data_IF_158077143174
#
_entry.id   IF_158077143174
#
_cell.length_a   1.000
_cell.length_b   1.000
_cell.length_c   1.000
_cell.angle_alpha   90.00
_cell.angle_beta   90.00
_cell.angle_gamma   90.00
#
_symmetry.space_group_name_H-M   'P 1'
#
loop_
_entity.id
_entity.type
_entity.pdbx_description
1 polymer ?
#
# COMPACT_ATOMS: atom_id res chain seq x y z
N UNK A 1 -0.44 -3.09 13.93
CA UNK A 1 -1.09 -4.52 13.40
C UNK A 1 -0.47 -4.71 11.87
N UNK A 2 -0.44 -6.15 12.12
CA UNK A 2 0.25 -6.70 10.78
C UNK A 2 -0.97 -6.95 9.45
N UNK A 3 -0.90 -5.60 8.52
CA UNK A 3 -1.40 -5.91 7.37
C UNK A 3 -1.56 -6.94 6.94
N UNK A 4 -2.56 -7.57 6.62
CA UNK A 4 -3.17 -8.85 5.69
C UNK A 4 -3.16 -8.14 3.80
N UNK A 5 -2.16 -8.96 3.37
CA UNK A 5 -2.52 -8.28 1.73
C UNK A 5 -3.43 -9.66 1.15
N UNK A 6 -4.28 -9.28 0.03
CA UNK A 6 -5.14 -10.23 -0.51
C UNK A 6 -3.98 -10.74 -2.11
N UNK A 7 -2.93 -10.88 -1.76
CA UNK A 7 -2.34 -11.37 -3.33
C UNK A 7 -2.71 -12.25 -4.06
N UNK A 8 -4.10 -12.73 -3.45
CA UNK A 8 -4.85 -13.62 -4.74
C UNK A 8 -5.46 -12.87 -5.71
N UNK A 9 -5.66 -11.73 -5.28
CA UNK A 9 -6.68 -10.88 -6.67
C UNK A 9 -5.13 -10.21 -7.40
N UNK A 10 -3.78 -10.12 -7.23
CA UNK A 10 -3.24 -9.88 -8.13
C UNK A 10 -2.45 -11.64 -9.44
N UNK A 11 -2.07 -10.90 -10.56
CA UNK A 11 -1.75 -12.24 -11.18
C UNK A 11 -0.39 -12.82 -10.78
N UNK A 12 0.23 -13.98 -11.53
CA UNK A 12 1.63 -14.76 -11.36
C UNK A 12 2.51 -13.52 -11.87
N UNK A 13 2.40 -12.62 -12.95
CA UNK A 13 3.71 -11.38 -13.56
C UNK A 13 3.58 -10.43 -11.80
N UNK A 14 2.23 -9.84 -11.65
CA UNK A 14 2.45 -8.99 -10.46
C UNK A 14 2.65 -9.31 -9.31
N UNK A 15 2.55 -10.91 -9.09
CA UNK A 15 3.08 -11.18 -7.79
C UNK A 15 4.78 -11.46 -8.08
N UNK A 16 5.63 -11.92 -9.14
CA UNK A 16 7.08 -11.98 -9.52
C UNK A 16 7.47 -10.37 -9.45
N UNK A 17 6.81 -9.73 -9.85
CA UNK A 17 7.78 -8.19 -9.94
C UNK A 17 7.60 -7.51 -8.60
N UNK A 18 6.37 -8.04 -7.36
CA UNK A 18 6.49 -7.54 -6.41
C UNK A 18 7.15 -8.37 -5.25
N UNK A 19 7.42 -9.22 -5.80
CA UNK A 19 8.88 -10.07 -4.74
C UNK A 19 10.35 -9.82 -5.73
N UNK A 20 10.28 -9.51 -6.94
CA UNK A 20 11.90 -8.62 -7.36
C UNK A 20 11.42 -7.31 -6.34
N UNK A 21 10.63 -6.59 -6.21
CA UNK A 21 10.58 -5.13 -5.58
C UNK A 21 11.01 -5.16 -4.21
N UNK A 22 10.45 -6.28 -3.19
CA UNK A 22 10.85 -6.93 -2.21
C UNK A 22 12.13 -7.37 -1.94
N UNK A 23 12.51 -8.29 -3.26
CA UNK A 23 14.21 -8.53 -2.95
C UNK A 23 14.92 -7.64 -3.49
N UNK A 24 14.60 -6.53 -4.21
CA UNK A 24 15.52 -5.07 -4.15
C UNK A 24 15.26 -4.18 -3.01
N UNK A 25 14.74 -4.31 -1.76
CA UNK A 25 14.85 -3.59 -0.44
C UNK A 25 15.40 -4.68 0.32
N UNK A 26 15.60 -5.62 0.41
CA UNK A 26 16.05 -7.29 1.53
C UNK A 26 17.81 -7.39 0.85
N UNK A 27 17.77 -7.54 -0.60
CA UNK A 27 19.41 -7.73 -1.01
C UNK A 27 20.06 -7.01 -1.83
N UNK A 28 19.05 -5.52 -2.05
CA UNK A 28 19.57 -4.51 -2.81
C UNK A 28 19.43 -4.05 -4.71
N UNK A 29 19.55 -3.33 -4.75
CA UNK A 29 19.34 -2.50 -6.32
C UNK A 29 19.89 -3.60 -7.38
N UNK A 30 20.91 -4.51 -7.14
CA UNK A 30 21.43 -5.57 -8.20
C UNK A 30 20.66 -6.63 -8.40
N UNK A 31 19.58 -6.94 -7.79
CA UNK A 31 18.45 -7.74 -8.35
C UNK A 31 18.07 -7.68 -9.66
N UNK A 32 18.26 -8.82 -10.24
CA UNK A 32 18.09 -8.59 -11.91
C UNK A 32 16.22 -8.67 -11.99
N UNK A 33 16.27 -8.33 -13.12
CA UNK A 33 14.73 -8.14 -13.66
C UNK A 33 14.83 -8.31 -14.79
N UNK A 34 14.20 -9.67 -14.98
CA UNK A 34 14.10 -10.68 -16.43
C UNK A 34 12.56 -9.55 -17.35
N UNK A 35 13.19 -10.21 -18.56
CA UNK A 35 11.74 -10.05 -19.60
C UNK A 35 11.20 -11.55 -19.54
N UNK A 36 9.93 -11.19 -19.49
CA UNK A 36 9.05 -12.78 -20.42
C UNK A 36 9.41 -13.35 -21.59
N UNK A 37 9.84 -14.67 -20.80
CA UNK A 37 10.83 -15.33 -22.00
C UNK A 37 10.38 -17.21 -21.70
N UNK A 38 11.15 -18.04 -22.29
CA UNK A 38 11.03 -19.48 -21.82
C UNK A 38 11.53 -19.48 -20.78
N UNK A 39 11.12 -19.96 -19.22
CA UNK A 39 11.10 -19.84 -18.05
C UNK A 39 12.15 -20.57 -17.61
N UNK A 40 13.35 -19.50 -17.48
CA UNK A 40 14.80 -19.79 -17.04
C UNK A 40 15.13 -20.64 -15.93
N UNK A 41 13.99 -20.75 -14.95
CA UNK A 41 14.17 -20.88 -13.79
C UNK A 41 14.79 -20.00 -12.20
N UNK A 42 14.56 -19.05 -12.68
CA UNK A 42 14.79 -17.54 -12.37
C UNK A 42 14.11 -16.79 -12.50
N UNK A 43 13.40 -16.47 -11.11
CA UNK A 43 12.71 -14.84 -11.55
C UNK A 43 12.83 -13.85 -11.13
N UNK A 44 14.20 -13.85 -10.32
CA UNK A 44 15.23 -12.71 -10.28
C UNK A 44 16.83 -13.43 -10.00
N UNK A 45 17.68 -13.12 -9.54
CA UNK A 45 19.12 -13.51 -9.60
C UNK A 45 19.73 -12.13 -8.68
N UNK A 46 20.80 -12.47 -7.77
CA UNK A 46 21.14 -11.07 -7.39
C UNK A 46 23.14 -11.96 -6.97
N UNK A 47 24.10 -11.32 -7.15
CA UNK A 47 25.08 -11.50 -7.32
C UNK A 47 25.85 -10.20 -6.24
N UNK A 48 26.73 -10.48 -5.20
CA UNK A 48 27.21 -9.86 -3.97
C UNK A 48 26.59 -10.18 -2.59
N UNK A 49 26.70 -9.15 -1.99
CA UNK A 49 26.61 -9.11 -0.22
C UNK A 49 25.10 -8.58 -0.41
N UNK A 50 24.01 -9.30 0.20
CA UNK A 50 22.73 -8.61 0.88
C UNK A 50 22.84 -7.40 1.48
N UNK A 51 21.89 -6.55 0.85
CA UNK A 51 21.87 -4.93 2.09
C UNK A 51 21.50 -5.37 3.63
N UNK A 52 20.45 -6.42 3.69
CA UNK A 52 19.91 -6.52 5.28
C UNK A 52 19.40 -8.16 5.37
N UNK A 53 19.47 -8.95 4.14
CA UNK A 53 19.16 -10.76 4.40
C UNK A 53 19.90 -11.63 4.81
N UNK A 54 20.11 -12.58 5.73
CA UNK A 54 18.45 -12.14 6.69
C UNK A 54 18.63 -11.55 7.92
N UNK A 55 19.89 -10.52 7.98
CA UNK A 55 20.08 -9.64 8.94
C UNK A 55 21.06 -8.78 8.54
N UNK A 56 21.24 -7.50 8.82
CA UNK A 56 22.09 -6.92 8.08
C UNK A 56 23.62 -6.86 9.78
N UNK A 57 23.35 -7.89 10.26
CA UNK A 57 24.74 -8.08 10.86
C UNK A 57 25.41 -9.33 10.40
N UNK A 58 24.64 -10.29 9.64
CA UNK A 58 25.24 -11.44 9.09
C UNK A 58 24.30 -11.43 7.49
N UNK A 59 24.59 -10.67 6.58
CA UNK A 59 24.13 -10.69 5.03
C UNK A 59 24.35 -11.82 4.59
N UNK A 60 23.80 -12.42 3.76
CA UNK A 60 23.61 -13.27 2.58
C UNK A 60 25.14 -12.93 1.45
N UNK A 61 25.97 -13.88 0.96
CA UNK A 61 26.91 -13.20 0.33
C UNK A 61 26.96 -14.28 -1.11
N UNK A 62 27.30 -13.81 -2.06
CA UNK A 62 27.46 -14.84 -3.08
C UNK A 62 26.27 -14.76 -4.52
N UNK A 63 25.84 -15.74 -5.04
CA UNK A 63 25.08 -15.59 -6.44
C UNK A 63 24.01 -16.12 -5.31
N UNK A 64 22.72 -15.51 -5.77
CA UNK A 64 21.52 -15.77 -5.00
C UNK A 64 20.53 -15.87 -5.89
N UNK A 65 19.67 -16.95 -6.24
CA UNK A 65 18.80 -17.48 -7.39
C UNK A 65 17.16 -17.16 -6.28
N UNK A 66 16.43 -16.62 -6.58
CA UNK A 66 15.29 -15.84 -6.22
C UNK A 66 14.18 -16.18 -7.08
N UNK A 67 12.88 -16.85 -6.32
CA UNK A 67 11.74 -17.59 -6.73
C UNK A 67 10.32 -16.53 -6.84
N UNK A 68 9.41 -16.79 -7.11
CA UNK A 68 8.16 -16.34 -6.64
C UNK A 68 7.59 -17.72 -6.97
N UNK A 69 6.42 -18.13 -6.23
CA UNK A 69 5.54 -19.35 -6.39
C UNK A 69 3.88 -18.27 -5.88
N UNK A 70 3.47 -18.32 -6.92
CA UNK A 70 1.84 -17.86 -6.45
C UNK A 70 0.49 -18.74 -6.27
N UNK A 71 0.00 -18.45 -5.55
CA UNK A 71 -1.26 -18.67 -6.15
C UNK A 71 -2.92 -17.99 -5.76
N UNK A 72 -3.37 -17.99 -6.91
CA UNK A 72 -4.94 -17.72 -6.35
C UNK A 72 -5.71 -18.16 -5.65
N UNK A 73 -5.49 -19.28 -4.71
CA UNK A 73 -6.37 -20.72 -3.86
C UNK A 73 -6.59 -19.31 -2.78
N UNK A 74 -7.40 -18.74 -1.91
CA UNK A 74 -7.33 -18.54 -0.73
C UNK A 74 -7.48 -19.51 0.39
N UNK A 75 -6.28 -18.88 1.39
CA UNK A 75 -5.85 -19.26 2.43
C UNK A 75 -5.31 -20.91 2.19
N UNK A 76 -4.24 -20.59 0.90
CA UNK A 76 -3.65 -22.14 0.51
C UNK A 76 -2.37 -21.67 1.63
N UNK A 77 -1.74 -23.44 2.08
CA UNK A 77 -0.78 -23.30 2.89
C UNK A 77 0.52 -24.25 2.35
N UNK A 78 2.02 -24.10 2.76
CA UNK A 78 2.97 -24.41 2.36
C UNK A 78 2.69 -25.86 2.53
N UNK A 79 1.82 -26.35 3.41
CA UNK A 79 1.91 -27.83 4.29
C UNK A 79 0.73 -28.31 3.08
N UNK A 80 0.44 -27.94 1.92
CA UNK A 80 -0.94 -28.45 0.78
C UNK A 80 0.07 -29.43 0.34
N UNK A 81 -0.63 -30.60 -0.10
CA UNK A 81 0.27 -31.75 -0.70
C UNK A 81 0.43 -31.59 -1.65
N UNK A 82 -0.33 -30.32 -2.87
CA UNK A 82 -0.06 -30.25 -4.15
C UNK A 82 1.36 -29.22 -4.07
N UNK A 83 1.95 -28.38 -2.90
CA UNK A 83 2.66 -27.73 -2.63
C UNK A 83 4.46 -28.91 -1.98
N UNK A 84 4.35 -28.99 -0.88
CA UNK A 84 5.21 -29.51 -0.67
C UNK A 84 5.27 -31.25 -0.43
N UNK A 85 4.51 -32.09 0.04
CA UNK A 85 4.26 -33.17 0.54
C UNK A 85 4.81 -33.82 -0.54
N UNK A 86 3.64 -33.66 -1.95
CA UNK A 86 3.93 -35.06 -2.86
C UNK A 86 5.14 -35.25 -3.44
N UNK A 87 5.79 -36.16 -4.38
CA UNK A 87 6.69 -36.30 -5.36
C UNK A 87 6.38 -35.50 -6.48
N UNK A 88 5.03 -34.95 -6.82
CA UNK A 88 4.54 -34.13 -7.40
C UNK A 88 4.40 -32.59 -7.46
N UNK A 89 4.83 -32.43 -6.15
CA UNK A 89 4.43 -31.05 -5.64
C UNK A 89 5.28 -29.63 -6.65
N UNK A 90 5.01 -28.16 -6.32
CA UNK A 90 5.44 -27.48 -6.64
C UNK A 90 7.34 -27.46 -5.97
N UNK A 91 7.54 -27.69 -4.65
CA UNK A 91 8.42 -27.71 -4.54
C UNK A 91 9.21 -28.98 -4.73
N UNK A 92 8.62 -29.89 -5.24
CA UNK A 92 9.30 -31.27 -5.23
C UNK A 92 10.10 -31.37 -6.89
N UNK A 93 9.34 -30.65 -7.99
CA UNK A 93 9.16 -30.12 -9.34
C UNK A 93 10.49 -28.79 -9.04
N UNK A 94 10.29 -27.58 -7.96
CA UNK A 94 11.18 -26.95 -8.45
C UNK A 94 12.57 -27.28 -7.87
N UNK A 95 12.92 -28.46 -6.76
CA UNK A 95 13.86 -28.88 -6.83
C UNK A 95 14.64 -29.35 -8.03
N UNK A 96 13.71 -30.10 -8.54
CA UNK A 96 14.57 -31.26 -10.13
C UNK A 96 14.74 -30.19 -11.23
N UNK A 97 14.27 -29.08 -11.22
CA UNK A 97 14.75 -27.77 -11.91
C UNK A 97 15.67 -27.21 -11.63
N UNK A 98 16.27 -26.84 -10.11
CA UNK A 98 17.27 -26.39 -10.10
C UNK A 98 18.65 -26.99 -9.60
N UNK A 99 18.11 -28.40 -10.05
CA UNK A 99 19.40 -29.43 -10.00
C UNK A 99 20.13 -29.22 -11.06
N UNK A 100 19.30 -28.85 -12.32
CA UNK A 100 19.47 -29.19 -13.53
C UNK A 100 20.22 -27.72 -13.87
N UNK A 101 19.76 -26.14 -13.20
CA UNK A 101 20.34 -25.12 -13.03
C UNK A 101 21.31 -25.07 -12.39
N UNK A 102 21.86 -25.83 -11.40
CA UNK A 102 22.77 -25.50 -10.93
C UNK A 102 24.13 -26.16 -11.85
N UNK A 103 24.01 -26.95 -12.39
CA UNK A 103 24.90 -27.25 -13.59
C UNK A 103 25.30 -26.47 -14.15
N UNK A 104 24.38 -25.78 -15.17
CA UNK A 104 24.45 -24.79 -15.93
C UNK A 104 24.73 -23.22 -15.74
N UNK A 105 24.49 -22.89 -14.14
CA UNK A 105 24.87 -21.50 -14.21
C UNK A 105 24.68 -21.80 -12.35
N UNK A 106 25.69 -22.74 -11.49
CA UNK A 106 25.77 -22.33 -10.18
C UNK A 106 25.82 -20.93 -9.49
N UNK A 107 24.85 -21.36 -8.52
CA UNK A 107 24.76 -20.28 -7.33
C UNK A 107 24.79 -20.92 -6.18
N UNK A 108 25.06 -19.93 -5.10
CA UNK A 108 25.29 -20.13 -3.12
C UNK A 108 24.21 -20.23 -2.58
N UNK A 109 23.00 -19.48 -3.22
CA UNK A 109 21.91 -19.00 -2.27
C UNK A 109 21.07 -19.31 -2.70
N UNK A 110 19.67 -20.11 -2.52
CA UNK A 110 18.17 -19.97 -2.97
C UNK A 110 17.67 -19.50 -1.34
N UNK A 111 16.28 -18.54 -2.30
CA UNK A 111 14.88 -18.06 -1.76
C UNK A 111 13.56 -18.17 -2.68
N UNK A 112 12.88 -18.89 -2.04
CA UNK A 112 11.76 -18.81 -2.94
C UNK A 112 10.44 -18.30 -1.97
N UNK A 113 9.57 -17.40 -2.39
CA UNK A 113 8.88 -16.52 -2.39
C UNK A 113 7.11 -17.06 -2.49
N UNK A 114 6.31 -17.02 -1.51
CA UNK A 114 4.92 -17.61 -1.83
C UNK A 114 3.85 -17.20 -0.83
N UNK A 115 2.43 -16.78 -1.65
CA UNK A 115 1.63 -15.71 -0.53
C UNK A 115 0.31 -16.83 0.04
N UNK A 116 1.28 -18.39 -0.16
CA UNK A 116 0.86 -19.47 0.91
C UNK A 116 1.24 -19.45 1.95
N UNK A 117 0.20 -19.66 3.32
CA UNK A 117 0.63 -19.62 4.52
C UNK A 117 1.80 -20.55 5.01
N UNK A 118 2.69 -20.23 5.92
CA UNK A 118 3.73 -20.83 6.24
C UNK A 118 3.83 -21.54 7.91
N UNK A 119 3.46 -22.48 8.13
CA UNK A 119 3.26 -23.06 9.22
C UNK A 119 5.19 -23.40 9.41
N UNK A 120 4.98 -23.26 10.72
CA UNK A 120 6.77 -23.19 11.36
C UNK A 120 7.56 -24.99 10.67
N UNK A 121 6.61 -25.66 10.72
CA UNK A 121 6.87 -27.00 10.98
C UNK A 121 7.21 -27.27 9.19
N UNK A 122 6.12 -26.51 8.45
CA UNK A 122 6.61 -26.39 7.28
C UNK A 122 7.98 -25.73 6.82
N UNK A 123 8.35 -24.40 7.13
CA UNK A 123 9.55 -24.06 6.79
C UNK A 123 10.54 -24.88 7.29
N UNK A 124 10.62 -25.26 8.32
CA UNK A 124 11.60 -26.42 8.52
C UNK A 124 11.66 -27.34 8.42
N UNK A 125 10.59 -28.17 7.50
CA UNK A 125 10.90 -29.68 6.80
C UNK A 125 11.03 -29.19 5.02
N UNK A 126 10.53 -27.84 4.48
CA UNK A 126 10.88 -27.34 3.16
C UNK A 126 12.54 -27.00 3.05
N UNK A 127 12.97 -25.82 4.04
CA UNK A 127 14.64 -25.80 4.14
C UNK A 127 15.27 -26.64 4.05
N UNK A 128 15.08 -27.84 4.76
CA UNK A 128 15.62 -29.52 5.04
C UNK A 128 15.88 -29.95 3.51
N UNK A 129 14.67 -30.02 2.88
CA UNK A 129 14.48 -31.06 1.64
C UNK A 129 15.22 -29.91 0.47
N UNK A 130 15.45 -28.42 0.50
CA UNK A 130 15.85 -28.16 -0.76
C UNK A 130 17.27 -28.25 -0.60
N UNK A 131 17.49 -27.93 0.91
CA UNK A 131 19.16 -27.98 1.36
C UNK A 131 19.79 -29.27 1.17
N UNK A 132 19.37 -30.30 1.27
CA UNK A 132 19.92 -31.80 1.03
C UNK A 132 19.85 -32.10 -0.40
N UNK A 133 19.16 -31.52 -1.05
CA UNK A 133 18.68 -31.63 -2.09
C UNK A 133 19.50 -30.96 -3.42
N UNK A 134 20.05 -29.43 -3.22
CA UNK A 134 20.86 -28.86 -3.84
C UNK A 134 22.24 -28.35 -3.42
N UNK A 135 22.78 -28.55 -2.40
CA UNK A 135 23.77 -28.85 -1.77
C UNK A 135 24.28 -27.39 -1.57
N UNK A 136 23.87 -26.37 -1.71
CA UNK A 136 24.21 -24.85 -1.47
C UNK A 136 24.51 -24.30 0.11
N UNK A 137 24.96 -23.04 -0.25
CA UNK A 137 25.26 -22.52 1.32
C UNK A 137 23.96 -22.19 2.21
N UNK A 138 23.06 -21.23 1.29
CA UNK A 138 21.78 -20.96 1.91
C UNK A 138 20.78 -21.06 1.77
N UNK A 139 19.46 -21.22 2.06
CA UNK A 139 18.19 -21.84 1.50
C UNK A 139 17.17 -20.99 2.40
N UNK A 140 16.07 -20.46 1.84
CA UNK A 140 15.09 -20.25 2.84
C UNK A 140 13.54 -20.12 1.87
N UNK A 141 12.74 -19.95 2.78
CA UNK A 141 11.33 -19.63 2.04
C UNK A 141 10.51 -18.59 2.89
N UNK A 142 10.05 -17.51 2.39
CA UNK A 142 8.95 -16.59 2.71
C UNK A 142 8.00 -16.66 2.61
N UNK A 143 6.73 -17.02 3.43
CA UNK A 143 5.24 -17.31 3.27
C UNK A 143 4.96 -15.90 3.41
N UNK A 144 3.41 -16.14 3.12
CA UNK A 144 2.52 -14.74 3.71
C UNK A 144 2.98 -13.89 4.78
N UNK A 145 3.25 -14.19 5.81
CA UNK A 145 3.06 -13.88 7.07
C UNK A 145 4.31 -12.82 6.95
N UNK A 146 5.00 -13.49 6.28
CA UNK A 146 6.75 -12.53 6.08
C UNK A 146 6.47 -11.51 4.95
N UNK A 147 6.23 -11.76 4.00
CA UNK A 147 5.40 -10.82 2.99
C UNK A 147 4.75 -9.81 3.69
N UNK A 148 3.51 -9.91 4.53
CA UNK A 148 2.76 -9.42 5.17
C UNK A 148 3.65 -8.20 5.94
N UNK A 149 4.80 -8.64 6.43
CA UNK A 149 5.79 -7.60 7.45
C UNK A 149 6.44 -6.77 6.33
N UNK A 150 6.80 -7.58 5.48
CA UNK A 150 8.03 -7.05 4.34
C UNK A 150 7.21 -5.75 3.86
N UNK A 151 5.38 -5.78 3.20
CA UNK A 151 4.97 -4.95 2.76
C UNK A 151 4.50 -3.87 3.99
N UNK A 152 4.19 -4.46 5.44
CA UNK A 152 4.17 -3.63 5.99
C UNK A 152 5.42 -2.08 6.33
N UNK A 153 6.61 -2.79 6.45
CA UNK A 153 7.51 -2.23 6.40
C UNK A 153 7.88 -1.46 5.35
N UNK A 154 7.65 -1.93 4.11
CA UNK A 154 7.91 -1.27 2.74
C UNK A 154 6.50 -0.68 2.11
N UNK A 155 5.75 0.18 2.59
CA UNK A 155 4.49 -0.11 2.21
C UNK A 155 4.34 1.14 1.04
N UNK A 156 5.36 1.73 0.42
CA UNK A 156 5.52 1.96 -1.00
C UNK A 156 5.28 0.53 -1.93
N UNK A 157 5.90 -0.13 -2.00
CA UNK A 157 5.95 -1.39 -2.76
C UNK A 157 3.82 -1.87 -2.57
N UNK A 158 3.26 -1.79 -1.46
CA UNK A 158 1.93 -2.34 -1.61
C UNK A 158 1.05 -1.37 -2.55
N UNK A 159 1.44 -0.29 -2.37
CA UNK A 159 0.89 1.06 -3.07
C UNK A 159 1.52 0.94 -4.50
N UNK A 160 2.28 0.70 -4.89
CA UNK A 160 2.65 0.36 -6.45
C UNK A 160 2.11 -0.62 -7.11
N UNK A 161 1.79 -1.52 -6.06
CA UNK A 161 1.14 -2.97 -7.02
C UNK A 161 -0.51 -2.58 -6.84
N UNK A 162 -1.09 -1.80 -6.55
CA UNK A 162 -2.33 -1.40 -5.77
C UNK A 162 -2.73 -2.82 -4.98
N UNK A 163 -2.28 -2.76 -3.87
CA UNK A 163 -3.05 -4.02 -3.04
C UNK A 163 -3.33 -3.03 -1.56
N UNK A 164 -3.22 -1.95 -1.97
CA UNK A 164 -3.94 -1.03 -0.87
C UNK A 164 -5.28 -0.73 -0.84
N UNK A 165 -5.79 -0.98 -2.53
CA UNK A 165 -7.15 -0.90 -2.97
C UNK A 165 -7.82 -2.20 -2.28
N UNK A 166 -7.30 -3.06 -2.23
CA UNK A 166 -8.31 -4.14 -1.43
C UNK A 166 -8.05 -4.50 0.15
N UNK A 167 -7.32 -3.45 0.78
CA UNK A 167 -7.63 -2.82 2.30
C UNK A 167 -8.79 -2.58 2.88
N UNK A 168 -9.58 -2.91 3.71
CA UNK A 168 -10.75 -2.41 4.25
C UNK A 168 -10.48 -0.58 4.19
N UNK A 169 -11.76 -0.34 3.37
CA UNK A 169 -11.94 0.87 3.50
C UNK A 169 -11.76 1.99 5.26
N UNK A 170 -10.87 3.01 4.84
CA UNK A 170 -10.98 3.75 6.13
C UNK A 170 -12.79 4.23 6.36
N UNK A 171 -13.24 3.58 7.50
CA UNK A 171 -14.69 2.98 7.94
C UNK A 171 -15.07 4.37 8.63
N UNK A 172 -15.87 5.20 8.63
CA UNK A 172 -16.76 6.72 9.37
C UNK A 172 -17.99 6.99 8.18
N UNK A 173 -18.86 7.20 8.92
CA UNK A 173 -20.54 7.59 8.45
C UNK A 173 -20.60 8.32 7.25
N UNK A 174 -19.72 8.18 5.97
CA UNK A 174 -19.78 9.03 4.62
C UNK A 174 -20.73 9.30 4.45
N UNK A 175 -22.26 9.25 5.04
CA UNK A 175 -23.49 9.97 4.23
C UNK A 175 -23.59 11.46 4.87
N UNK A 176 -23.38 11.30 5.63
CA UNK A 176 -23.15 12.91 6.35
C UNK A 176 -22.35 13.65 5.59
N UNK A 177 -21.21 13.56 4.85
CA UNK A 177 -20.13 14.04 4.49
C UNK A 177 -21.07 14.45 2.83
N UNK A 178 -21.55 13.20 2.76
CA UNK A 178 -22.47 13.06 1.02
C UNK A 178 -23.96 14.05 1.28
N UNK A 179 -24.47 14.50 2.11
CA UNK A 179 -25.71 15.12 2.85
C UNK A 179 -25.51 16.98 2.43
N UNK A 180 -24.09 17.19 3.39
CA UNK A 180 -22.90 18.20 3.29
C UNK A 180 -22.31 18.77 1.76
N UNK A 181 -21.86 17.97 1.26
CA UNK A 181 -21.81 18.07 -0.59
C UNK A 181 -22.84 18.54 -1.53
N UNK A 182 -24.00 18.33 -1.26
CA UNK A 182 -25.19 18.25 -2.17
C UNK A 182 -25.64 19.57 -1.60
N UNK A 183 -26.13 19.84 -0.49
CA UNK A 183 -26.42 20.85 0.03
C UNK A 183 -25.25 22.21 -0.34
N UNK A 184 -24.28 21.64 0.26
CA UNK A 184 -23.49 22.57 -0.52
C UNK A 184 -23.83 23.30 -2.12
N UNK A 185 -23.63 22.29 -3.12
CA UNK A 185 -23.38 22.25 -4.46
C UNK A 185 -24.83 22.74 -4.60
N UNK A 186 -25.61 22.54 -4.41
CA UNK A 186 -27.10 23.04 -4.44
C UNK A 186 -27.25 24.90 -4.36
N UNK A 187 -26.29 25.31 -3.22
CA UNK A 187 -26.77 26.47 -3.12
C UNK A 187 -25.14 27.50 -3.68
N UNK A 188 -24.48 26.46 -4.40
CA UNK A 188 -23.17 27.48 -4.50
C UNK A 188 -23.99 27.66 -6.30
N UNK A 189 -24.79 27.24 -6.76
CA UNK A 189 -24.94 28.04 -8.02
C UNK A 189 -25.70 29.83 -7.98
N UNK A 190 -25.66 30.01 -6.74
CA UNK A 190 -25.91 31.55 -6.19
C UNK A 190 -24.79 32.64 -5.44
N UNK A 191 -24.18 31.73 -5.40
CA UNK A 191 -22.58 32.63 -4.58
C UNK A 191 -21.40 32.46 -5.50
N UNK A 192 -20.78 33.89 -5.68
CA UNK A 192 -19.62 34.48 -6.41
C UNK A 192 -18.94 33.63 -6.88
N UNK A 193 -18.30 34.03 -7.91
CA UNK A 193 -16.92 33.18 -9.01
C UNK A 193 -15.73 33.35 -8.72
N UNK A 194 -15.50 34.87 -7.75
CA UNK A 194 -14.64 35.44 -7.44
C UNK A 194 -13.60 34.50 -6.06
N UNK A 195 -12.48 33.84 -6.80
CA UNK A 195 -11.77 33.42 -5.81
C UNK A 195 -11.20 34.93 -5.21
N UNK A 196 -10.79 34.84 -3.84
CA UNK A 196 -10.22 36.03 -3.43
C UNK A 196 -8.88 35.27 -2.70
N UNK A 197 -8.10 35.47 -2.80
CA UNK A 197 -6.46 35.16 -2.37
C UNK A 197 -6.92 34.72 -0.20
N UNK A 198 -6.98 33.94 0.25
CA UNK A 198 -7.34 33.22 0.95
C UNK A 198 -6.68 33.21 2.19
N UNK A 199 -5.09 33.09 1.27
CA UNK A 199 -3.54 32.81 2.12
C UNK A 199 -2.73 34.16 2.81
N UNK A 200 -2.60 34.11 4.37
CA UNK A 200 -1.80 34.99 5.10
C UNK A 200 -0.56 33.95 4.70
N UNK A 201 0.92 35.36 4.81
CA UNK A 201 2.05 34.52 5.34
C UNK A 201 2.31 33.86 6.54
N UNK A 202 1.38 34.10 7.05
CA UNK A 202 1.43 33.49 8.60
C UNK A 202 0.43 31.61 8.86
N UNK A 203 -0.55 32.06 7.96
CA UNK A 203 -1.12 30.81 7.50
C UNK A 203 -0.22 29.66 6.63
N UNK A 204 0.79 30.14 5.70
CA UNK A 204 1.38 29.09 5.22
C UNK A 204 2.30 28.66 5.79
N UNK A 205 3.31 29.46 6.58
CA UNK A 205 4.41 28.65 7.78
C UNK A 205 3.84 27.74 8.44
N UNK A 206 2.24 28.25 9.21
CA UNK A 206 1.69 27.10 10.03
C UNK A 206 1.15 25.73 8.98
N UNK A 207 1.21 25.93 7.75
CA UNK A 207 0.79 24.32 7.07
C UNK A 207 2.17 23.91 6.30
N UNK A 208 3.20 24.28 6.27
CA UNK A 208 4.60 24.09 5.78
C UNK A 208 4.95 22.64 7.12
N UNK A 209 4.92 23.35 8.27
CA UNK A 209 5.58 22.53 9.33
C UNK A 209 4.34 21.51 9.85
N UNK A 210 2.61 21.73 9.43
CA UNK A 210 2.31 20.54 9.20
C UNK A 210 1.77 19.99 8.26
N UNK A 211 2.66 19.86 7.36
CA UNK A 211 2.92 19.17 6.15
C UNK A 211 3.72 18.15 6.86
N UNK A 212 4.86 18.55 6.93
CA UNK A 212 5.84 17.86 7.50
C UNK A 212 5.59 16.68 8.64
N UNK A 213 4.54 17.54 9.74
CA UNK A 213 4.47 16.64 10.61
C UNK A 213 3.54 14.86 9.86
N UNK A 214 2.89 15.00 9.09
CA UNK A 214 1.58 14.55 8.22
C UNK A 214 2.26 14.03 7.20
N UNK A 215 3.87 14.34 6.61
CA UNK A 215 4.46 13.98 5.59
C UNK A 215 3.57 13.88 4.28
N UNK A 216 3.08 14.93 4.11
CA UNK A 216 1.94 15.46 2.62
C UNK A 216 3.31 15.77 2.06
N UNK A 217 3.38 15.27 0.43
CA UNK A 217 4.42 15.88 -0.36
C UNK A 217 4.38 17.71 -0.77
N UNK A 218 5.31 18.11 -0.93
CA UNK A 218 5.48 19.59 -1.71
C UNK A 218 4.50 19.40 -2.90
N UNK A 219 4.49 18.61 -3.70
CA UNK A 219 3.61 18.35 -4.97
C UNK A 219 2.33 18.44 -4.87
N UNK A 220 1.94 17.79 -3.59
CA UNK A 220 0.28 17.54 -3.39
C UNK A 220 -0.06 18.90 -2.90
N UNK A 221 0.85 19.04 -2.02
CA UNK A 221 0.84 20.39 -1.54
C UNK A 221 -0.13 21.75 -2.28
N UNK A 222 0.58 21.86 -3.05
CA UNK A 222 0.61 22.26 -4.20
C UNK A 222 -0.58 22.66 -5.58
N UNK A 223 -0.37 21.35 -5.16
CA UNK A 223 -2.25 20.68 -5.99
C UNK A 223 -3.19 21.21 -5.25
N UNK A 224 -3.36 21.34 -3.60
CA UNK A 224 -4.57 21.74 -3.24
C UNK A 224 -4.26 23.07 -3.30
N UNK A 225 -3.05 24.07 -2.78
CA UNK A 225 -3.05 25.27 -3.15
C UNK A 225 -4.08 26.16 -4.74
N UNK A 226 -3.73 25.16 -5.85
CA UNK A 226 -3.91 25.82 -7.39
C UNK A 226 -5.29 24.82 -7.26
N UNK A 227 -6.07 23.94 -6.54
CA UNK A 227 -6.99 23.38 -7.66
C UNK A 227 -8.38 23.34 -5.79
N UNK A 228 -8.18 24.21 -4.82
CA UNK A 228 -9.32 24.16 -3.75
C UNK A 228 -9.29 25.42 -3.17
N UNK A 229 -8.28 25.92 -3.02
CA UNK A 229 -8.03 26.85 -2.01
C UNK A 229 -9.29 27.96 -2.30
N UNK A 230 -9.74 28.28 -3.90
CA UNK A 230 -10.20 29.18 -3.56
C UNK A 230 -11.83 28.92 -3.51
N UNK A 231 -12.13 27.49 -2.69
CA UNK A 231 -13.29 27.38 -2.41
C UNK A 231 -14.21 27.32 -0.69
N UNK A 232 -12.84 27.49 0.26
CA UNK A 232 -12.62 27.19 0.97
C UNK A 232 -13.66 28.52 2.04
N UNK A 233 -13.36 29.64 1.83
CA UNK A 233 -14.01 30.86 1.66
C UNK A 233 -15.42 30.47 1.83
N UNK A 234 -16.02 29.59 0.92
CA UNK A 234 -17.36 29.57 0.46
C UNK A 234 -17.85 28.49 1.54
N UNK A 235 -17.03 27.19 1.60
CA UNK A 235 -17.66 26.01 2.73
C UNK A 235 -17.25 26.79 3.97
N UNK A 236 -16.43 27.60 4.31
CA UNK A 236 -16.90 28.00 5.36
C UNK A 236 -18.02 29.01 6.37
N UNK A 237 -18.09 29.66 4.94
CA UNK A 237 -19.84 30.78 5.09
C UNK A 237 -20.69 30.05 5.13
N UNK A 238 -20.73 28.79 4.32
CA UNK A 238 -21.55 27.74 4.25
C UNK A 238 -22.13 26.93 5.76
N UNK A 239 -20.83 26.42 6.17
CA UNK A 239 -20.71 25.77 7.22
C UNK A 239 -21.11 27.06 8.84
N UNK A 240 -20.68 28.68 8.77
CA UNK A 240 -21.11 28.86 9.53
C UNK A 240 -22.44 29.46 10.01
N UNK A 241 -23.27 29.47 8.62
CA UNK A 241 -24.92 29.89 8.27
C UNK A 241 -25.63 29.26 9.45
N UNK A 242 -26.19 30.22 10.46
CA UNK A 242 -26.71 29.63 11.43
C UNK A 242 -28.23 28.64 10.50
N UNK A 243 -28.92 28.81 9.60
CA UNK A 243 -29.68 28.27 8.78
C UNK A 243 -29.06 26.68 7.93
N UNK A 244 -28.05 26.48 8.33
CA UNK A 244 -27.35 25.49 8.01
C UNK A 244 -26.71 24.05 9.23
N UNK A 245 -27.45 24.73 10.57
CA UNK A 245 -26.60 24.06 11.90
C UNK A 245 -26.61 22.20 11.48
N UNK A 246 -27.68 22.10 10.94
CA UNK A 246 -27.81 20.48 10.32
C UNK A 246 -26.59 19.75 9.91
N UNK A 247 -25.75 20.77 8.96
CA UNK A 247 -24.85 20.72 8.22
C UNK A 247 -23.65 20.62 8.86
N UNK A 248 -23.32 21.92 9.99
CA UNK A 248 -22.48 22.11 10.96
C UNK A 248 -22.17 20.68 11.76
N UNK A 249 -23.29 20.38 12.44
CA UNK A 249 -23.56 19.07 13.16
C UNK A 249 -22.74 17.98 12.61
N UNK A 250 -23.27 17.89 11.15
CA UNK A 250 -22.85 16.32 9.87
C UNK A 250 -21.02 16.42 9.85
N UNK A 251 -20.80 17.82 9.78
CA UNK A 251 -19.63 17.85 9.33
C UNK A 251 -18.68 17.77 10.94
N UNK A 252 -18.82 18.13 11.78
CA UNK A 252 -18.35 17.78 13.03
C UNK A 252 -18.03 16.43 13.30
N UNK A 253 -19.32 15.74 13.17
CA UNK A 253 -19.12 14.04 13.31
C UNK A 253 -18.20 13.80 12.39
N UNK A 254 -18.27 14.09 11.14
CA UNK A 254 -17.40 13.31 10.36
C UNK A 254 -16.11 13.33 10.49
N UNK A 255 -15.66 14.69 11.04
CA UNK A 255 -14.26 15.21 11.66
C UNK A 255 -13.73 13.98 12.32
N UNK A 256 -14.92 14.19 13.15
CA UNK A 256 -14.29 13.65 14.71
C UNK A 256 -14.27 11.69 14.23
N UNK A 257 -15.00 11.49 13.51
CA UNK A 257 -14.75 9.60 12.90
C UNK A 257 -13.46 9.63 12.18
N UNK A 258 -13.59 10.91 11.48
CA UNK A 258 -11.94 10.69 10.32
C UNK A 258 -10.98 10.96 11.58
N UNK A 259 -10.86 11.87 12.87
CA UNK A 259 -9.59 11.94 13.53
C UNK A 259 -9.60 10.70 14.23
N UNK A 260 -10.52 9.95 14.62
CA UNK A 260 -10.39 8.56 15.11
C UNK A 260 -9.54 7.59 14.02
N UNK A 261 -10.47 7.44 13.01
CA UNK A 261 -9.72 6.43 11.81
C UNK A 261 -8.64 6.87 11.48
N UNK A 262 -7.91 8.30 11.26
CA UNK A 262 -6.52 8.76 10.79
C UNK A 262 -5.81 8.34 12.31
N UNK A 263 -6.41 8.61 13.20
CA UNK A 263 -4.99 7.94 14.59
C UNK A 263 -4.83 6.96 14.01
N UNK A 264 -5.74 5.50 14.07
CA UNK A 264 -5.54 4.29 14.30
C UNK A 264 -4.87 3.53 13.11
N UNK A 265 -5.30 4.39 11.75
CA UNK A 265 -4.67 3.36 10.45
C UNK A 265 -3.68 4.69 9.81
N UNK A 266 -3.01 5.97 10.26
CA UNK A 266 -1.93 6.23 9.93
C UNK A 266 -0.78 6.17 9.70
N UNK A 267 -0.80 4.92 10.09
CA UNK A 267 0.87 3.60 9.52
C UNK A 267 0.34 3.26 8.30
N UNK A 268 -1.10 2.81 7.98
CA UNK A 268 -1.14 1.85 6.89
C UNK A 268 -0.79 2.71 5.28
N UNK A 269 -0.68 4.09 5.56
CA UNK A 269 -0.33 5.09 4.55
C UNK A 269 1.37 5.70 4.47
N UNK A 270 1.93 5.87 3.80
CA UNK A 270 3.43 6.60 3.91
C UNK A 270 3.39 7.95 3.96
N UNK A 271 2.49 8.24 2.61
CA UNK A 271 1.90 9.69 2.45
C UNK A 271 0.68 10.44 2.76
N UNK A 272 0.48 11.60 3.25
CA UNK A 272 -0.91 12.16 3.88
C UNK A 272 -2.03 11.77 2.53
N UNK A 273 -1.42 12.87 1.45
CA UNK A 273 -2.46 12.36 0.40
C UNK A 273 -2.77 11.56 -0.14
N UNK A 274 -2.00 10.06 0.41
CA UNK A 274 -2.88 8.28 -0.14
C UNK A 274 -4.39 8.06 1.30
N UNK A 275 -4.53 8.70 2.28
CA UNK A 275 -5.40 8.86 3.13
C UNK A 275 -5.95 9.87 2.87
N UNK A 276 -5.80 11.15 2.26
CA UNK A 276 -6.91 11.82 1.42
C UNK A 276 -7.72 11.14 0.07
N UNK A 277 -6.92 10.44 -0.84
CA UNK A 277 -7.27 9.97 -1.72
C UNK A 277 -8.54 8.99 -1.33
N UNK A 278 -7.70 8.27 -0.28
CA UNK A 278 -8.48 6.85 0.01
C UNK A 278 -10.00 7.38 0.69
N UNK A 279 -10.17 8.85 1.38
CA UNK A 279 -11.29 9.08 2.27
C UNK A 279 -12.23 9.81 0.88
N UNK A 280 -11.71 10.21 -0.21
CA UNK A 280 -12.45 10.98 -1.43
C UNK A 280 -12.92 9.46 -2.24
N UNK A 281 -12.10 8.40 -2.11
CA UNK A 281 -12.54 7.50 -3.11
C UNK A 281 -13.63 6.66 -2.41
N UNK A 282 -13.62 6.50 -1.26
CA UNK A 282 -14.67 5.46 -0.09
C UNK A 282 -15.89 6.44 -0.39
N UNK A 283 -15.82 7.72 0.09
CA UNK A 283 -17.35 8.91 -0.39
C UNK A 283 -17.63 8.83 -1.65
N UNK A 284 -16.99 8.68 -2.67
CA UNK A 284 -17.82 8.66 -4.07
C UNK A 284 -17.98 7.37 -4.14
N UNK A 285 -17.57 6.42 -4.22
CA UNK A 285 -17.81 4.74 -4.40
C UNK A 285 -19.14 4.48 -3.73
N UNK A 286 -19.42 5.08 -2.74
CA UNK A 286 -20.61 4.53 -1.66
C UNK A 286 -21.85 5.12 -2.08
N UNK A 287 -21.74 6.70 -2.42
CA UNK A 287 -22.72 7.18 -3.17
C UNK A 287 -22.49 8.26 -4.25
N UNK A 288 -22.05 6.88 -5.33
CA UNK A 288 -21.90 7.14 -6.74
C UNK A 288 -23.05 7.80 -7.34
N UNK A 289 -24.49 7.61 -7.24
CA UNK A 289 -26.00 8.25 -7.65
C UNK A 289 -25.99 9.21 -7.30
N UNK A 290 -25.02 9.97 -6.09
CA UNK A 290 -25.17 11.52 -5.80
C UNK A 290 -23.97 12.03 -6.14
N UNK A 291 -22.88 11.44 -5.89
CA UNK A 291 -22.22 12.41 -5.59
C UNK A 291 -21.13 11.76 -7.25
N UNK A 292 -21.16 11.74 -7.73
CA UNK A 292 -20.54 11.23 -9.45
C UNK A 292 -20.14 12.64 -9.85
N UNK A 293 -20.93 13.31 -10.54
CA UNK A 293 -20.89 14.19 -10.59
C UNK A 293 -20.17 15.45 -9.82
N UNK A 294 -20.02 15.15 -8.80
CA UNK A 294 -19.34 16.44 -7.84
C UNK A 294 -18.13 15.71 -7.05
N UNK A 295 -17.29 14.76 -7.54
CA UNK A 295 -16.10 14.49 -7.35
C UNK A 295 -14.58 15.84 -6.88
N UNK A 296 -14.76 16.43 -7.92
CA UNK A 296 -13.97 17.79 -6.90
C UNK A 296 -14.96 18.37 -6.33
N UNK A 297 -16.09 18.26 -5.83
CA UNK A 297 -16.19 19.04 -4.34
C UNK A 297 -15.61 18.20 -3.44
N UNK A 298 -15.71 16.74 -3.59
CA UNK A 298 -15.69 15.91 -2.41
C UNK A 298 -14.86 16.43 -2.00
N UNK A 299 -13.72 16.02 -3.10
CA UNK A 299 -11.81 16.54 -3.17
C UNK A 299 -12.01 17.64 -2.45
N UNK A 300 -12.26 18.80 -2.76
CA UNK A 300 -12.22 20.21 -1.92
C UNK A 300 -13.08 20.01 -0.53
N UNK A 301 -13.73 19.26 -0.03
CA UNK A 301 -13.80 19.53 1.45
C UNK A 301 -12.97 18.40 2.10
N UNK A 302 -12.54 17.28 1.54
CA UNK A 302 -11.40 16.91 2.49
C UNK A 302 -10.19 17.53 2.49
N UNK A 303 -9.82 18.47 1.14
CA UNK A 303 -8.54 19.39 1.21
C UNK A 303 -9.31 20.45 2.51
N UNK A 304 -10.27 20.85 2.59
CA UNK A 304 -10.66 21.70 3.59
C UNK A 304 -10.39 21.38 5.27
N UNK A 305 -10.78 20.41 5.47
CA UNK A 305 -10.25 19.75 6.89
C UNK A 305 -9.28 19.76 6.98
N UNK A 306 -8.28 19.27 5.85
CA UNK A 306 -6.74 18.86 6.19
C UNK A 306 -6.34 20.65 6.54
N UNK A 307 -6.61 21.23 5.47
CA UNK A 307 -6.34 22.79 5.55
C UNK A 307 -6.73 23.58 7.15
N UNK A 308 -7.48 23.29 7.13
CA UNK A 308 -8.18 24.07 8.11
C UNK A 308 -7.99 23.53 9.85
N UNK A 309 -6.55 21.85 9.47
CA UNK A 309 -6.37 20.96 10.74
C UNK A 309 -7.47 20.38 11.63
N UNK A 310 -8.78 20.04 10.74
CA UNK A 310 -9.28 19.13 11.28
C UNK A 310 -8.95 17.92 11.88
N UNK A 311 -7.99 17.58 9.80
CA UNK A 311 -7.78 16.53 10.51
C UNK A 311 -6.27 16.48 10.18
N UNK A 312 -5.66 15.21 10.64
CA UNK A 312 -4.08 14.83 10.27
C UNK A 312 -3.47 15.55 11.78
N UNK A 313 -1.93 15.63 11.91
CA UNK A 313 -1.39 16.13 13.36
C UNK A 313 -1.36 17.90 13.24
N UNK A 314 -1.51 18.51 13.94
CA UNK A 314 -1.36 19.86 14.21
C UNK A 314 -0.05 19.89 14.68
N UNK A 315 0.55 21.10 14.65
CA UNK A 315 1.69 21.92 14.98
C UNK A 315 1.82 22.25 16.37
#
# INVERSE_FOLDING_TARGET
MINKFPYENINNEEFENLVIRISKELFGAGCKTFSTGRDGAKDSWFEGTANRFPSEAAPWKGKTNIQAKHTTTLNASCSDNDFSVNQTSVIAKEIKRLQVVLQTTPFDNYVIFTNRKLPGEAHSNIIKMLADSLGIQHVDIIGREQLDTYLTDYPHIAYQFGLDKFLPPLRFYERDLRDIIVAFSEKRTDISTTAKDYLTSYTIIDKERKNELNNLSQEYFDFIKSHSLQYFDEIERFLHNPKNDTYTKMYSNTVSDLQEVITIERNRFNEFEYIIKHIVDYVVSNNADKLKDLRQIVRVFVHFMYFNCDIGKTA
#
